data_IF_590044547847
#
_entry.id   IF_590044547847
#
_cell.length_a   1.000
_cell.length_b   1.000
_cell.length_c   1.000
_cell.angle_alpha   90.00
_cell.angle_beta   90.00
_cell.angle_gamma   90.00
#
_symmetry.space_group_name_H-M   'P 1'
#
loop_
_entity.id
_entity.type
_entity.pdbx_description
1 polymer ?
#
# COMPACT_ATOMS: atom_id res chain seq x y z
N UNK A 1 -31.79 -23.53 70.53
CA UNK A 1 -30.92 -22.95 70.20
C UNK A 1 -30.28 -23.53 68.80
N UNK A 2 -30.87 -22.86 67.59
CA UNK A 2 -30.33 -23.79 66.37
C UNK A 2 -29.68 -22.50 65.70
N UNK A 3 -28.69 -22.89 65.52
CA UNK A 3 -27.51 -21.78 64.57
C UNK A 3 -27.72 -22.29 63.18
N UNK A 4 -28.15 -21.31 61.89
CA UNK A 4 -28.40 -21.06 60.85
C UNK A 4 -27.12 -20.58 60.53
N UNK A 5 -26.54 -21.72 59.87
CA UNK A 5 -25.38 -20.95 58.79
C UNK A 5 -25.56 -20.52 57.22
N UNK A 6 -25.25 -19.17 57.66
CA UNK A 6 -25.15 -18.41 56.23
C UNK A 6 -24.11 -19.24 55.23
N UNK A 7 -24.93 -19.37 53.89
CA UNK A 7 -24.08 -19.85 52.67
C UNK A 7 -23.97 -18.98 51.88
N UNK A 8 -22.88 -18.05 51.90
CA UNK A 8 -22.18 -17.04 51.10
C UNK A 8 -21.74 -17.74 49.62
N UNK A 9 -22.72 -17.02 48.69
CA UNK A 9 -22.55 -17.68 47.66
C UNK A 9 -21.63 -16.28 46.83
N UNK A 10 -20.13 -16.52 46.89
CA UNK A 10 -19.50 -15.70 45.49
C UNK A 10 -19.39 -16.07 44.25
N UNK A 11 -19.98 -14.94 43.85
CA UNK A 11 -20.70 -14.78 42.34
C UNK A 11 -19.20 -14.23 41.42
N UNK A 12 -18.99 -15.94 41.13
CA UNK A 12 -17.57 -15.22 40.44
C UNK A 12 -17.83 -14.73 39.14
N UNK A 13 -17.26 -13.22 38.69
CA UNK A 13 -17.43 -12.98 37.51
C UNK A 13 -16.29 -13.28 36.55
N UNK A 14 -16.73 -13.64 35.61
CA UNK A 14 -15.83 -14.24 34.67
C UNK A 14 -15.46 -13.12 34.23
N UNK A 15 -14.34 -12.51 34.33
CA UNK A 15 -13.87 -11.68 33.44
C UNK A 15 -13.41 -12.73 31.58
N UNK A 16 -14.57 -11.99 30.95
CA UNK A 16 -14.01 -12.51 29.63
C UNK A 16 -13.15 -11.47 28.70
N UNK A 17 -11.59 -12.30 29.27
CA UNK A 17 -10.46 -11.62 28.75
C UNK A 17 -10.81 -11.45 26.72
N UNK A 18 -10.76 -10.17 26.37
CA UNK A 18 -10.66 -10.50 24.77
C UNK A 18 -9.92 -10.72 24.33
N UNK A 19 -10.14 -11.37 23.69
CA UNK A 19 -8.62 -11.88 22.60
C UNK A 19 -7.50 -11.25 22.62
N UNK A 20 -6.62 -10.77 23.43
CA UNK A 20 -5.53 -10.40 22.72
C UNK A 20 -4.65 -10.22 21.41
N UNK A 21 -5.38 -9.20 20.76
CA UNK A 21 -4.70 -8.98 19.15
C UNK A 21 -3.53 -8.67 18.82
N UNK A 22 -2.52 -9.03 19.95
CA UNK A 22 -1.20 -8.83 19.81
C UNK A 22 -0.46 -9.21 19.06
N UNK A 23 -0.68 -10.10 18.07
CA UNK A 23 0.43 -10.38 16.96
C UNK A 23 -0.07 -10.55 15.70
N UNK A 24 -1.15 -9.89 15.45
CA UNK A 24 -2.19 -10.06 14.34
C UNK A 24 -1.02 -8.88 13.24
N UNK A 25 -0.28 -9.68 12.36
CA UNK A 25 1.01 -8.92 11.39
C UNK A 25 0.20 -8.62 9.92
N UNK A 26 -0.89 -9.56 9.28
CA UNK A 26 -1.88 -9.21 8.21
C UNK A 26 -3.10 -8.94 8.45
N UNK A 27 -3.43 -7.92 7.58
CA UNK A 27 -4.84 -6.87 7.89
C UNK A 27 -5.29 -6.91 6.25
N UNK A 28 -6.29 -7.73 6.21
CA UNK A 28 -6.91 -7.53 4.33
C UNK A 28 -8.59 -7.54 4.70
N UNK A 29 -9.00 -7.16 3.72
CA UNK A 29 -10.17 -6.71 3.27
C UNK A 29 -11.66 -7.91 3.05
N UNK A 30 -12.26 -8.39 3.67
CA UNK A 30 -12.96 -9.50 2.85
C UNK A 30 -14.11 -8.93 2.54
N UNK A 31 -14.42 -9.90 0.87
CA UNK A 31 -15.42 -9.11 0.31
C UNK A 31 -16.90 -9.47 0.78
N UNK A 32 -17.81 -8.93 0.52
CA UNK A 32 -19.38 -9.29 1.15
C UNK A 32 -19.69 -10.35 1.03
N UNK A 33 -20.16 -11.25 2.06
CA UNK A 33 -21.21 -12.07 1.93
C UNK A 33 -21.87 -12.78 1.10
N UNK A 34 -22.61 -13.52 0.46
CA UNK A 34 -23.72 -13.71 -0.18
C UNK A 34 -25.12 -12.85 0.31
N UNK A 35 -25.62 -11.92 -0.58
CA UNK A 35 -26.43 -11.63 -0.13
C UNK A 35 -26.36 -10.33 0.62
N UNK A 36 -24.87 -9.77 1.01
CA UNK A 36 -24.69 -8.78 1.95
C UNK A 36 -23.86 -7.62 1.13
N UNK A 37 -24.23 -6.65 1.27
CA UNK A 37 -23.37 -5.09 0.70
C UNK A 37 -21.99 -5.08 1.63
N UNK A 38 -21.69 -5.25 2.76
CA UNK A 38 -20.68 -5.03 3.93
C UNK A 38 -19.19 -6.21 3.81
N UNK A 39 -18.60 -5.70 3.04
CA UNK A 39 -16.98 -5.68 3.48
C UNK A 39 -16.50 -5.72 4.55
N UNK A 40 -15.50 -6.13 5.20
CA UNK A 40 -15.19 -6.53 6.40
C UNK A 40 -13.37 -6.69 6.03
N UNK A 41 -12.76 -5.93 6.94
CA UNK A 41 -11.34 -5.71 7.65
C UNK A 41 -11.21 -6.78 8.49
N UNK A 42 -10.22 -7.78 8.26
CA UNK A 42 -9.94 -9.05 9.07
C UNK A 42 -8.43 -8.70 9.28
N UNK A 43 -8.18 -9.22 10.67
CA UNK A 43 -6.86 -9.10 11.23
C UNK A 43 -6.83 -10.66 10.85
N UNK A 44 -5.22 -11.39 10.54
CA UNK A 44 -4.83 -12.29 10.79
C UNK A 44 -3.43 -12.40 11.10
N UNK A 45 -2.79 -13.84 11.41
CA UNK A 45 -1.43 -14.18 11.67
C UNK A 45 -0.33 -14.35 10.42
N UNK A 46 0.42 -14.11 9.91
CA UNK A 46 1.35 -14.19 9.28
C UNK A 46 1.08 -15.24 8.29
N UNK A 47 0.72 -16.32 8.48
CA UNK A 47 0.04 -17.30 7.96
C UNK A 47 -1.04 -17.70 7.28
N UNK A 48 -2.18 -16.85 7.76
CA UNK A 48 -3.25 -16.19 7.39
C UNK A 48 -4.90 -16.90 8.55
N UNK A 49 -3.95 -17.49 9.35
CA UNK A 49 -4.70 -18.42 10.70
C UNK A 49 -5.44 -16.70 11.49
N UNK A 50 -6.09 -17.86 12.48
CA UNK A 50 -6.48 -16.77 13.17
C UNK A 50 -7.50 -15.54 13.04
N UNK A 51 -8.05 -15.62 11.98
CA UNK A 51 -8.78 -14.38 10.93
C UNK A 51 -10.04 -13.93 11.75
N UNK A 52 -9.85 -13.02 11.96
CA UNK A 52 -10.61 -11.89 12.94
C UNK A 52 -11.45 -10.41 12.61
N UNK A 53 -12.94 -10.87 12.36
CA UNK A 53 -13.26 -9.45 12.08
C UNK A 53 -12.80 -8.23 13.13
N UNK A 54 -12.41 -6.88 12.72
CA UNK A 54 -11.99 -5.84 13.69
C UNK A 54 -13.52 -4.66 12.81
N UNK A 55 -13.80 -4.05 11.68
CA UNK A 55 -14.20 -2.90 11.57
C UNK A 55 -15.14 -2.98 10.22
N UNK A 56 -16.21 -3.01 10.19
CA UNK A 56 -16.95 -2.71 8.32
C UNK A 56 -16.10 -1.65 7.94
N UNK A 57 -15.74 -2.07 6.20
CA UNK A 57 -14.58 -1.26 5.58
C UNK A 57 -14.14 -1.85 4.32
N UNK A 58 -14.07 -0.81 3.34
CA UNK A 58 -13.50 -1.32 2.50
C UNK A 58 -12.18 -1.14 1.92
N UNK A 59 -11.05 -0.86 2.42
CA UNK A 59 -9.86 -0.54 2.14
C UNK A 59 -8.98 -0.54 3.80
N UNK A 60 -7.88 -1.17 3.94
CA UNK A 60 -7.20 -0.96 5.45
C UNK A 60 -5.76 -1.21 5.33
N UNK A 61 -5.20 -0.41 6.12
CA UNK A 61 -3.50 -0.36 5.82
C UNK A 61 -3.43 -0.77 8.10
N UNK A 62 -2.11 -1.63 8.40
CA UNK A 62 -1.69 -1.62 9.40
C UNK A 62 -0.52 -0.50 9.54
N UNK A 63 -0.43 0.13 11.04
CA UNK A 63 0.65 0.81 10.84
C UNK A 63 1.75 0.01 11.26
N UNK A 64 3.73 0.33 11.10
CA UNK A 64 4.66 -0.42 11.09
C UNK A 64 4.72 -0.83 12.42
N UNK A 65 4.01 -0.10 13.67
CA UNK A 65 4.43 -1.33 14.68
C UNK A 65 3.24 -1.94 15.23
N UNK A 66 2.39 -2.27 13.82
CA UNK A 66 1.30 -2.76 14.46
C UNK A 66 -0.19 -2.36 15.28
N UNK A 67 0.37 -1.39 16.11
CA UNK A 67 -0.48 -0.46 16.98
C UNK A 67 -1.52 -0.27 16.37
N UNK A 68 -1.99 0.04 15.09
CA UNK A 68 -3.04 1.34 14.55
C UNK A 68 -3.54 0.64 13.31
N UNK A 69 -4.40 1.15 12.92
CA UNK A 69 -5.22 0.34 11.71
C UNK A 69 -6.15 1.65 11.04
N UNK A 70 -5.47 2.09 9.87
CA UNK A 70 -6.09 2.89 8.84
C UNK A 70 -7.33 1.89 8.14
N UNK A 71 -7.95 2.70 8.61
CA UNK A 71 -9.32 1.68 7.16
C UNK A 71 -10.64 3.26 6.92
N UNK A 72 -11.19 2.48 5.73
CA UNK A 72 -12.04 3.36 5.05
C UNK A 72 -13.61 2.51 5.29
N UNK A 73 -14.34 3.55 5.33
CA UNK A 73 -15.89 2.85 5.56
C UNK A 73 -16.57 3.83 3.90
N UNK A 74 -17.35 3.07 3.50
CA UNK A 74 -18.40 3.35 2.66
C UNK A 74 -19.63 3.72 2.98
N UNK A 75 -20.59 4.59 3.18
CA UNK A 75 -21.53 4.60 3.10
C UNK A 75 -22.72 4.86 2.25
N UNK A 76 -23.83 4.26 1.48
CA UNK A 76 -24.74 4.39 0.59
C UNK A 76 -25.21 6.01 1.11
N UNK A 77 -24.78 6.31 1.65
CA UNK A 77 -25.62 7.59 2.21
C UNK A 77 -24.13 9.01 1.86
N UNK A 78 -23.00 8.44 1.45
CA UNK A 78 -21.96 9.75 1.23
C UNK A 78 -21.71 9.19 0.16
N UNK A 79 -21.28 10.41 -0.78
CA UNK A 79 -20.94 10.13 -2.39
C UNK A 79 -19.22 9.83 -1.83
N UNK A 80 -18.60 9.96 -0.79
CA UNK A 80 -17.17 9.78 -0.40
C UNK A 80 -17.02 8.75 0.58
N UNK A 81 -16.34 7.82 1.27
CA UNK A 81 -15.75 6.70 1.78
C UNK A 81 -15.15 7.79 3.02
N UNK A 82 -15.51 7.87 3.80
CA UNK A 82 -14.70 8.44 5.16
C UNK A 82 -13.55 7.45 6.00
N UNK A 83 -12.63 7.79 5.99
CA UNK A 83 -10.89 7.24 6.54
C UNK A 83 -11.08 7.58 8.11
N UNK A 84 -10.71 6.92 8.68
CA UNK A 84 -10.40 6.63 9.92
C UNK A 84 -9.18 5.89 10.32
N UNK A 85 -8.55 6.07 11.69
CA UNK A 85 -7.75 5.24 12.39
C UNK A 85 -8.07 4.65 13.73
N UNK A 86 -7.95 3.67 13.94
CA UNK A 86 -8.03 3.03 15.14
C UNK A 86 -7.03 2.54 15.73
N UNK A 87 -6.70 2.58 17.21
CA UNK A 87 -6.11 2.28 18.38
C UNK A 87 -6.90 0.50 18.08
N UNK A 88 -5.67 -0.01 18.27
CA UNK A 88 -6.34 -1.67 18.17
C UNK A 88 -6.30 -2.47 19.63
N UNK A 89 -5.31 -1.86 20.70
CA UNK A 89 -5.56 -2.19 21.96
C UNK A 89 -6.66 -1.84 22.48
N UNK A 90 -6.78 -0.46 22.79
CA UNK A 90 -7.96 0.24 23.18
C UNK A 90 -9.18 0.37 22.06
N UNK A 91 -9.16 0.25 20.91
CA UNK A 91 -10.65 0.03 20.24
C UNK A 91 -10.82 1.46 20.24
N UNK A 92 -10.26 2.32 20.45
CA UNK A 92 -10.93 3.96 20.13
C UNK A 92 -10.17 4.51 18.78
N UNK A 93 -10.96 5.02 18.03
CA UNK A 93 -11.23 5.74 16.41
C UNK A 93 -11.42 6.81 16.82
N UNK A 94 -10.63 7.50 15.46
CA UNK A 94 -10.66 8.80 15.09
C UNK A 94 -10.91 8.75 13.16
N UNK A 95 -11.71 10.12 13.31
CA UNK A 95 -12.29 10.57 11.72
C UNK A 95 -10.68 11.13 11.14
N UNK A 96 -10.54 10.79 10.13
CA UNK A 96 -9.88 11.74 9.34
C UNK A 96 -10.29 12.56 8.37
N UNK A 97 -10.13 14.12 8.98
CA UNK A 97 -11.29 15.10 8.56
C UNK A 97 -10.03 16.06 7.47
N UNK A 98 -10.92 16.02 6.60
CA UNK A 98 -10.29 16.38 5.21
C UNK A 98 -10.40 15.50 4.03
N UNK A 99 -9.95 15.56 2.72
CA UNK A 99 -10.10 15.27 1.71
C UNK A 99 -9.02 13.83 1.60
N UNK A 100 -9.24 13.08 2.44
CA UNK A 100 -8.14 11.63 1.88
C UNK A 100 -9.01 10.42 1.51
N UNK A 101 -8.19 10.49 -0.01
CA UNK A 101 -8.98 9.75 -0.69
C UNK A 101 -9.16 8.04 -0.73
N UNK A 102 -9.70 6.93 -1.12
CA UNK A 102 -9.75 5.76 -0.80
C UNK A 102 -8.59 5.30 -1.94
N UNK A 103 -7.24 4.52 -1.29
CA UNK A 103 -6.46 3.94 -1.56
C UNK A 103 -5.55 3.28 -0.60
N UNK A 104 -4.77 2.84 -1.11
CA UNK A 104 -3.48 2.60 0.31
C UNK A 104 -2.76 3.73 0.45
N UNK A 105 -3.17 3.89 2.06
CA UNK A 105 -2.72 4.73 2.93
C UNK A 105 -1.11 4.22 3.27
N UNK A 106 -0.53 5.00 2.85
CA UNK A 106 1.24 4.63 3.13
C UNK A 106 1.25 5.03 4.55
N UNK A 107 1.63 4.40 5.66
CA UNK A 107 2.23 4.73 6.69
C UNK A 107 3.55 5.24 6.48
N UNK A 108 4.20 6.13 7.66
CA UNK A 108 5.75 6.66 7.87
C UNK A 108 6.04 5.32 8.78
N UNK A 109 7.38 4.43 8.35
CA UNK A 109 8.03 3.95 9.41
C UNK A 109 7.83 4.10 10.82
N UNK A 110 8.24 5.14 11.32
CA UNK A 110 7.53 5.33 13.16
C UNK A 110 6.45 4.97 12.97
N UNK A 111 5.48 4.62 12.20
CA UNK A 111 3.87 4.97 12.27
C UNK A 111 3.08 6.23 13.37
N UNK A 112 4.12 7.68 12.79
CA UNK A 112 3.83 8.69 13.52
C UNK A 112 2.91 9.08 12.21
N UNK A 113 2.81 9.36 10.96
CA UNK A 113 2.53 9.46 10.18
C UNK A 113 1.76 8.70 9.11
N UNK A 114 0.63 9.12 8.44
CA UNK A 114 -0.27 8.82 7.20
C UNK A 114 -0.66 9.43 6.37
N UNK A 115 -0.11 9.16 5.11
CA UNK A 115 -0.15 10.11 3.52
C UNK A 115 -1.61 9.57 2.99
N UNK A 116 -2.24 10.66 2.67
CA UNK A 116 -3.31 10.43 2.18
C UNK A 116 -3.40 11.58 0.79
N UNK A 117 -4.18 10.68 -0.35
CA UNK A 117 -4.22 11.23 -1.23
C UNK A 117 -5.23 12.37 -1.17
N UNK A 118 -5.28 13.87 -1.76
CA UNK A 118 -6.16 14.86 -1.25
C UNK A 118 -6.91 15.22 -2.55
N UNK A 119 -7.98 15.61 -2.47
CA UNK A 119 -8.48 15.80 -3.83
C UNK A 119 -9.20 17.48 -3.88
N UNK A 120 -9.00 18.54 -5.15
CA UNK A 120 -9.21 19.49 -5.52
C UNK A 120 -10.45 19.72 -6.24
N UNK A 121 -11.76 20.38 -6.37
CA UNK A 121 -12.68 20.31 -6.77
C UNK A 121 -12.65 21.58 -7.26
N UNK A 122 -13.31 21.73 -8.69
CA UNK A 122 -14.20 23.49 -8.63
C UNK A 122 -15.28 23.44 -8.16
N UNK A 123 -15.67 24.67 -8.69
CA UNK A 123 -16.79 25.24 -8.14
C UNK A 123 -18.09 24.09 -8.54
N UNK A 124 -17.96 23.50 -9.07
CA UNK A 124 -18.79 23.11 -9.96
C UNK A 124 -18.77 21.16 -9.46
N UNK A 125 -17.75 21.21 -8.60
CA UNK A 125 -17.90 19.84 -7.75
C UNK A 125 -16.82 18.57 -8.71
N UNK A 126 -16.51 18.92 -9.85
CA UNK A 126 -15.90 18.61 -10.19
C UNK A 126 -14.07 18.10 -10.16
N UNK A 127 -13.41 17.22 -9.94
CA UNK A 127 -11.75 16.87 -9.43
C UNK A 127 -11.13 17.37 -10.73
N UNK A 128 -10.51 18.17 -10.37
CA UNK A 128 -9.58 19.03 -10.73
C UNK A 128 -7.76 18.92 -10.81
N UNK A 129 -7.55 17.80 -9.43
CA UNK A 129 -6.24 17.91 -8.92
C UNK A 129 -6.09 17.04 -7.37
N UNK A 130 -5.21 16.30 -7.65
CA UNK A 130 -4.96 15.53 -6.52
C UNK A 130 -3.95 15.90 -5.72
N UNK A 131 -4.05 16.50 -4.43
CA UNK A 131 -2.71 16.28 -4.09
C UNK A 131 -2.32 15.49 -2.46
N UNK A 132 -1.39 15.87 -1.90
CA UNK A 132 -1.06 14.84 -0.92
C UNK A 132 -0.97 15.63 0.47
N UNK A 133 -1.76 14.57 1.36
CA UNK A 133 -2.00 14.98 2.25
C UNK A 133 -1.16 14.39 3.42
N UNK A 134 -0.95 15.10 4.90
CA UNK A 134 -0.28 14.00 5.84
C UNK A 134 -1.07 14.56 7.41
N UNK A 135 -1.58 13.75 7.82
CA UNK A 135 -2.35 13.14 8.58
C UNK A 135 -0.96 12.92 10.41
N UNK A 136 -0.63 13.86 11.34
CA UNK A 136 -0.03 13.16 12.07
C UNK A 136 -0.98 12.88 13.25
N UNK A 137 -0.61 11.40 13.18
CA UNK A 137 -1.45 10.47 14.29
C UNK A 137 -0.72 10.49 15.77
N UNK A 138 -1.90 11.11 16.71
CA UNK A 138 -1.60 11.06 18.32
C UNK A 138 -1.28 9.78 18.40
N UNK A 139 -0.11 9.80 19.71
CA UNK A 139 0.21 8.82 20.48
C UNK A 139 -0.93 7.56 21.02
N UNK A 140 -2.11 8.53 21.75
CA UNK A 140 -3.27 7.86 22.05
C UNK A 140 -4.46 8.01 21.47
N UNK A 141 -5.34 7.78 21.16
CA UNK A 141 -6.98 8.06 20.37
C UNK A 141 -7.55 8.14 21.50
N UNK A 142 -7.73 7.71 22.35
CA UNK A 142 -8.29 8.35 23.41
C UNK A 142 -8.78 9.33 23.86
N UNK A 143 -10.36 9.74 23.80
CA UNK A 143 -10.55 11.12 23.49
C UNK A 143 -10.58 12.06 22.63
N UNK A 144 -9.77 11.31 20.91
CA UNK A 144 -9.24 12.25 20.28
C UNK A 144 -10.48 11.84 19.09
N UNK A 145 -11.28 12.86 18.41
CA UNK A 145 -12.51 12.65 17.85
C UNK A 145 -12.27 12.42 16.56
N UNK A 146 -11.33 13.68 15.72
CA UNK A 146 -11.01 13.78 14.73
C UNK A 146 -9.55 14.02 14.61
N UNK A 147 -8.54 13.78 13.33
CA UNK A 147 -7.32 14.10 13.27
C UNK A 147 -7.55 14.67 11.99
N UNK A 148 -6.64 15.77 12.05
CA UNK A 148 -6.84 16.62 10.63
C UNK A 148 -5.83 16.67 9.50
N UNK A 149 -6.06 16.04 8.02
CA UNK A 149 -4.91 15.60 7.27
C UNK A 149 -4.74 17.24 7.17
N UNK A 150 -3.47 17.28 7.32
CA UNK A 150 -2.98 19.00 6.09
C UNK A 150 -3.01 18.41 5.33
N UNK A 151 -2.57 19.92 4.34
CA UNK A 151 -2.51 19.56 3.02
C UNK A 151 -0.92 20.20 3.02
N UNK A 152 0.14 18.86 2.61
CA UNK A 152 1.46 18.59 2.66
C UNK A 152 1.70 19.54 1.26
N UNK A 153 0.81 19.00 -0.21
CA UNK A 153 1.58 19.72 -1.38
C UNK A 153 0.24 19.74 -2.00
N UNK A 154 0.23 21.12 -1.95
CA UNK A 154 -1.48 21.22 -2.11
C UNK A 154 -1.47 20.94 -4.22
N UNK A 155 -2.50 20.33 -4.65
CA UNK A 155 -2.70 19.80 -5.93
C UNK A 155 -2.30 21.48 -6.73
N UNK A 156 -1.25 21.34 -7.51
CA UNK A 156 -1.13 22.63 -8.10
C UNK A 156 -2.26 21.97 -9.47
N UNK A 157 -2.80 23.48 -9.45
CA UNK A 157 -4.02 23.52 -10.62
C UNK A 157 -3.62 22.16 -11.88
N UNK A 158 -4.51 21.53 -11.98
CA UNK A 158 -3.63 20.22 -13.25
C UNK A 158 -2.83 19.62 -13.04
N UNK A 159 -2.59 19.05 -11.79
CA UNK A 159 -1.74 17.70 -11.05
C UNK A 159 -2.04 16.98 -10.25
N UNK A 160 -1.42 15.77 -10.27
CA UNK A 160 -2.02 14.52 -9.41
C UNK A 160 -0.60 14.46 -8.88
N UNK A 161 -0.62 13.93 -7.70
CA UNK A 161 -0.05 13.28 -6.62
C UNK A 161 0.21 11.84 -6.75
N UNK A 162 1.39 11.23 -7.48
CA UNK A 162 0.69 10.03 -7.35
C UNK A 162 2.15 8.81 -6.68
N UNK A 163 2.01 7.85 -5.95
CA UNK A 163 2.88 7.18 -5.70
C UNK A 163 3.51 7.88 -4.39
N UNK A 164 4.15 6.90 -2.74
CA UNK A 164 4.00 7.77 -2.24
C UNK A 164 5.28 6.49 -1.53
N UNK A 165 6.41 7.21 -0.90
CA UNK A 165 6.81 6.58 -0.10
C UNK A 165 7.67 7.15 1.13
N UNK A 166 7.91 6.97 1.81
CA UNK A 166 8.63 7.80 3.45
C UNK A 166 9.89 7.01 3.14
N UNK A 167 10.98 7.60 3.41
CA UNK A 167 12.70 7.13 3.93
C UNK A 167 12.24 6.37 5.09
N UNK A 168 13.45 5.43 5.08
CA UNK A 168 13.44 4.50 6.58
C UNK A 168 13.12 5.22 8.12
N UNK A 169 13.97 6.69 7.96
CA UNK A 169 14.19 7.22 9.27
C UNK A 169 12.74 7.87 9.56
N UNK A 170 11.66 8.27 8.76
CA UNK A 170 10.70 9.06 8.61
C UNK A 170 10.82 10.10 8.51
N UNK A 171 12.28 11.13 8.10
CA UNK A 171 12.29 12.20 8.01
C UNK A 171 12.05 12.86 6.57
N UNK A 172 12.26 12.16 5.61
CA UNK A 172 11.92 12.36 4.32
C UNK A 172 10.76 11.65 3.66
N UNK A 173 10.01 12.29 2.53
CA UNK A 173 8.82 11.68 1.43
C UNK A 173 9.49 12.18 0.04
N UNK A 174 9.46 10.93 -0.78
CA UNK A 174 9.40 10.18 -2.23
C UNK A 174 7.92 10.65 -2.71
N UNK A 175 7.23 11.44 -3.78
CA UNK A 175 6.33 11.37 -4.72
C UNK A 175 6.57 12.01 -5.68
N UNK A 176 5.59 11.56 -6.41
CA UNK A 176 5.39 12.09 -8.38
C UNK A 176 4.38 12.83 -8.53
N UNK A 177 4.25 14.19 -8.96
CA UNK A 177 3.64 15.06 -9.10
C UNK A 177 3.46 14.84 -11.12
N UNK A 178 2.22 14.62 -11.71
CA UNK A 178 1.80 14.12 -13.15
C UNK A 178 0.91 15.45 -13.24
N UNK A 179 1.06 15.68 -14.66
CA UNK A 179 -0.24 16.53 -15.50
C UNK A 179 -1.39 15.64 -14.90
N UNK A 180 -2.33 16.19 -14.87
CA UNK A 180 -3.94 15.59 -14.69
C UNK A 180 -3.78 15.68 -15.91
N UNK A 181 -4.91 14.41 -17.10
CA UNK A 181 -5.20 14.21 -17.98
C UNK A 181 -3.84 13.96 -19.58
N UNK A 182 -2.80 13.96 -18.62
CA UNK A 182 -1.81 13.71 -19.61
C UNK A 182 -2.06 12.08 -19.85
N UNK A 183 -1.77 11.63 -21.37
CA UNK A 183 -1.43 10.50 -21.86
C UNK A 183 -0.54 9.34 -21.30
N UNK A 184 0.60 10.23 -20.86
CA UNK A 184 1.75 9.46 -20.77
C UNK A 184 2.31 9.84 -19.13
N UNK A 185 2.34 9.03 -18.72
CA UNK A 185 3.16 9.10 -17.15
C UNK A 185 3.84 9.29 -17.13
N UNK A 186 3.82 11.18 -16.97
CA UNK A 186 5.29 11.84 -17.42
C UNK A 186 5.12 13.36 -16.38
N UNK A 187 5.36 12.49 -15.00
CA UNK A 187 5.23 12.98 -14.01
C UNK A 187 7.24 13.35 -13.61
N UNK A 188 7.42 13.81 -12.38
CA UNK A 188 8.46 14.10 -11.99
C UNK A 188 8.40 13.58 -10.30
N UNK A 189 9.13 12.55 -9.85
CA UNK A 189 9.74 12.20 -8.68
C UNK A 189 10.68 12.83 -8.20
N UNK A 190 10.05 13.85 -7.23
CA UNK A 190 10.14 14.69 -5.81
C UNK A 190 10.87 13.62 -4.61
N UNK A 191 11.59 14.57 -3.66
CA UNK A 191 12.09 14.09 -2.60
C UNK A 191 11.67 15.39 -2.02
N UNK A 192 11.05 15.25 -0.34
CA UNK A 192 11.28 16.48 0.41
C UNK A 192 11.59 16.51 1.64
N UNK A 193 11.51 17.07 2.50
CA UNK A 193 11.55 17.00 3.94
C UNK A 193 10.08 16.78 4.57
N UNK A 194 9.85 15.64 4.75
CA UNK A 194 8.68 15.40 5.74
C UNK A 194 7.77 17.17 6.62
N UNK A 195 8.58 18.16 7.50
CA UNK A 195 8.33 18.65 7.44
C UNK A 195 7.90 19.83 6.80
N UNK A 196 8.33 19.66 5.26
CA UNK A 196 8.32 21.02 4.80
C UNK A 196 8.47 20.73 3.04
N UNK A 197 7.31 20.55 2.72
CA UNK A 197 6.84 20.27 1.06
C UNK A 197 7.47 20.92 0.42
N UNK A 198 7.89 22.74 0.44
CA UNK A 198 8.04 23.65 -0.09
C UNK A 198 9.62 23.54 -0.47
N UNK A 199 10.79 22.64 -0.17
CA UNK A 199 11.93 22.13 0.24
C UNK A 199 12.23 20.80 -0.80
N UNK A 200 11.21 20.46 -1.58
CA UNK A 200 11.46 19.53 -2.56
C UNK A 200 12.60 19.72 -3.91
N UNK A 201 13.31 18.79 -3.51
CA UNK A 201 13.80 18.25 -4.87
C UNK A 201 13.63 17.44 -6.07
N UNK A 202 13.87 17.56 -7.32
CA UNK A 202 13.35 16.86 -8.60
C UNK A 202 14.27 15.93 -8.35
N UNK A 203 14.20 14.29 -8.34
CA UNK A 203 15.28 13.98 -8.43
C UNK A 203 15.50 12.50 -9.73
N UNK A 204 13.88 12.51 -10.31
CA UNK A 204 14.21 11.56 -11.70
C UNK A 204 12.36 12.23 -12.58
N UNK A 205 12.73 12.73 -13.82
CA UNK A 205 11.92 12.80 -14.76
C UNK A 205 11.06 11.75 -15.25
N UNK A 206 9.69 11.99 -15.28
CA UNK A 206 8.92 10.75 -16.03
C UNK A 206 8.71 9.36 -14.71
N UNK A 207 8.88 10.12 -13.74
CA UNK A 207 9.14 9.02 -12.93
C UNK A 207 7.79 9.04 -11.79
N UNK A 208 7.68 7.24 -11.34
CA UNK A 208 6.48 7.32 -10.77
C UNK A 208 6.25 5.97 -9.54
N UNK A 209 5.77 5.63 -8.77
CA UNK A 209 5.55 4.74 -7.88
C UNK A 209 6.85 4.39 -7.23
N UNK A 210 7.58 5.60 -6.09
CA UNK A 210 9.00 5.29 -5.02
C UNK A 210 8.88 4.46 -4.24
N UNK A 211 9.52 3.16 -4.46
CA UNK A 211 9.94 2.50 -2.83
C UNK A 211 11.37 2.58 -2.62
N UNK A 212 11.38 2.95 -0.81
CA UNK A 212 12.19 3.56 -0.30
C UNK A 212 12.70 2.92 0.85
N UNK A 213 14.45 2.50 0.83
CA UNK A 213 14.93 1.34 1.60
C UNK A 213 16.06 2.54 1.93
N UNK A 214 16.89 1.82 2.88
CA UNK A 214 18.46 2.07 3.48
C UNK A 214 19.10 2.18 2.17
N UNK A 215 18.90 1.70 1.03
CA UNK A 215 19.69 1.52 -0.09
C UNK A 215 19.17 2.55 -0.98
N UNK A 216 18.63 2.88 -0.78
CA UNK A 216 18.18 3.79 -1.86
C UNK A 216 16.76 4.00 -2.18
N UNK A 217 16.46 4.48 -3.08
CA UNK A 217 15.27 5.29 -4.01
C UNK A 217 15.07 4.11 -5.69
N UNK A 218 14.17 2.99 -5.40
CA UNK A 218 13.84 2.49 -6.59
C UNK A 218 12.45 2.87 -7.37
N UNK A 219 12.82 3.71 -8.30
CA UNK A 219 11.26 4.20 -9.07
C UNK A 219 11.28 3.69 -10.64
N UNK A 220 9.90 3.56 -10.80
CA UNK A 220 9.46 3.58 -12.47
C UNK A 220 10.03 5.15 -12.95
N UNK A 221 10.24 4.74 -14.17
CA UNK A 221 10.48 5.65 -15.03
C UNK A 221 9.97 5.44 -16.42
N UNK A 222 9.38 6.35 -17.07
CA UNK A 222 8.36 6.02 -18.30
C UNK A 222 8.90 6.46 -19.37
N UNK A 223 9.35 5.94 -20.59
CA UNK A 223 9.47 6.87 -22.06
C UNK A 223 8.56 6.36 -23.20
N UNK A 224 8.07 7.11 -23.98
CA UNK A 224 7.36 6.82 -25.20
C UNK A 224 8.09 6.14 -26.30
N UNK A 225 7.37 4.92 -26.62
CA UNK A 225 8.07 4.42 -27.98
C UNK A 225 6.87 4.36 -28.83
N UNK A 226 7.67 3.98 -30.17
CA UNK A 226 6.52 3.38 -30.69
C UNK A 226 6.75 1.55 -31.20
N UNK A 227 5.57 1.06 -30.93
CA UNK A 227 5.50 -0.83 -31.33
C UNK A 227 5.13 -1.21 -32.27
N UNK A 228 5.04 -2.20 -32.89
CA UNK A 228 4.47 -2.05 -34.08
C UNK A 228 3.56 -3.60 -33.68
N UNK A 229 2.50 -3.29 -34.00
CA UNK A 229 0.87 -4.06 -33.33
C UNK A 229 0.37 -4.43 -34.13
N UNK A 230 0.06 -6.00 -34.55
CA UNK A 230 -1.03 -6.07 -35.63
C UNK A 230 -0.88 -5.64 -37.15
N UNK A 231 0.34 -5.13 -37.19
CA UNK A 231 1.08 -4.59 -38.90
C UNK A 231 0.90 -3.38 -38.34
N UNK A 232 0.11 -2.38 -37.22
CA UNK A 232 -0.03 -0.93 -36.93
C UNK A 232 1.12 -0.32 -36.23
N UNK A 233 1.42 0.80 -36.40
CA UNK A 233 2.84 2.07 -35.81
C UNK A 233 1.88 2.30 -34.35
N UNK A 234 1.87 1.26 -33.50
CA UNK A 234 1.05 1.67 -31.97
C UNK A 234 2.11 2.80 -30.88
N UNK A 235 1.57 3.71 -30.31
CA UNK A 235 2.36 4.77 -29.28
C UNK A 235 2.05 4.01 -27.95
N UNK A 236 3.15 3.74 -27.27
CA UNK A 236 2.84 3.03 -26.09
C UNK A 236 3.55 3.45 -24.86
N UNK A 237 3.47 3.55 -23.81
CA UNK A 237 4.42 3.95 -22.70
C UNK A 237 4.93 2.83 -22.40
N UNK A 238 6.33 2.94 -22.36
CA UNK A 238 7.07 1.68 -22.02
C UNK A 238 7.84 2.33 -20.25
N UNK A 239 7.94 1.25 -19.30
CA UNK A 239 8.88 1.43 -18.12
C UNK A 239 9.99 0.76 -17.82
N UNK A 240 11.48 1.36 -17.03
CA UNK A 240 11.97 0.80 -16.62
C UNK A 240 12.26 1.06 -15.33
N UNK A 241 12.64 0.15 -14.60
CA UNK A 241 13.15 1.21 -13.39
C UNK A 241 14.78 1.50 -13.11
N UNK A 242 14.50 2.47 -12.08
CA UNK A 242 15.70 3.36 -11.91
C UNK A 242 16.29 3.12 -10.22
N UNK A 243 17.20 3.29 -9.94
CA UNK A 243 17.60 3.23 -8.54
C UNK A 243 18.82 4.52 -8.21
N UNK A 244 18.21 5.45 -7.49
CA UNK A 244 18.46 6.67 -6.81
C UNK A 244 19.59 6.02 -5.39
N UNK A 245 20.66 6.68 -5.22
CA UNK A 245 21.57 6.34 -4.42
C UNK A 245 20.60 7.22 -2.73
N UNK A 246 20.99 6.85 -1.42
CA UNK A 246 20.45 7.48 -0.45
C UNK A 246 20.18 9.03 -0.17
N UNK A 247 21.51 9.45 -0.71
CA UNK A 247 22.23 10.75 -0.87
C UNK A 247 21.24 11.52 -1.97
N UNK A 248 20.38 11.37 -2.26
CA UNK A 248 20.18 11.30 -3.93
C UNK A 248 20.84 11.80 -4.98
N UNK A 249 22.28 11.87 -4.91
CA UNK A 249 23.21 12.18 -5.70
C UNK A 249 23.95 10.90 -6.96
N UNK A 250 23.13 10.27 -7.15
CA UNK A 250 23.77 9.03 -8.11
C UNK A 250 22.18 8.71 -8.54
N UNK A 251 21.90 8.70 -9.58
CA UNK A 251 20.86 7.99 -10.39
C UNK A 251 21.11 6.47 -11.52
N UNK A 252 20.35 5.36 -11.37
CA UNK A 252 21.25 4.76 -12.30
C UNK A 252 19.97 3.57 -12.71
N UNK A 253 19.96 3.76 -13.99
CA UNK A 253 18.63 2.28 -14.50
C UNK A 253 19.36 1.54 -14.46
N UNK A 254 18.32 0.57 -13.45
CA UNK A 254 18.67 -0.76 -13.27
C UNK A 254 17.94 -1.96 -14.38
N UNK A 255 17.08 -1.36 -15.11
CA UNK A 255 16.48 -2.35 -15.92
C UNK A 255 16.68 -1.82 -16.96
N UNK A 256 17.12 -2.86 -18.18
CA UNK A 256 16.93 -2.95 -19.56
C UNK A 256 16.00 -3.78 -20.33
N UNK A 257 14.75 -3.76 -20.06
CA UNK A 257 13.75 -4.32 -20.85
C UNK A 257 13.49 -3.84 -22.01
N UNK A 258 12.78 -5.00 -22.74
CA UNK A 258 13.14 -4.61 -24.47
C UNK A 258 11.32 -4.72 -24.30
N UNK A 259 10.15 -3.81 -25.15
CA UNK A 259 9.66 -3.57 -24.88
C UNK A 259 9.02 -4.62 -26.20
N UNK A 260 7.83 -5.63 -25.64
CA UNK A 260 7.52 -6.52 -26.63
C UNK A 260 5.97 -6.52 -26.54
N UNK A 261 5.43 -6.28 -28.13
CA UNK A 261 3.49 -5.84 -27.94
C UNK A 261 3.37 -4.95 -27.02
N UNK A 262 1.80 -4.58 -26.73
CA UNK A 262 1.41 -4.14 -25.60
C UNK A 262 2.09 -4.59 -24.16
N UNK A 263 3.54 -4.86 -23.98
CA UNK A 263 3.87 -4.73 -22.59
C UNK A 263 4.53 -3.99 -22.11
N UNK A 264 4.19 -2.89 -21.09
CA UNK A 264 4.33 -1.43 -20.65
C UNK A 264 5.90 -1.55 -20.15
N UNK A 265 6.08 -2.88 -19.36
CA UNK A 265 7.46 -3.21 -18.71
C UNK A 265 7.44 -3.32 -17.32
N UNK A 266 8.70 -2.98 -16.41
CA UNK A 266 8.86 -3.30 -14.94
C UNK A 266 8.19 -2.34 -14.07
N UNK A 267 8.34 -2.46 -13.30
CA UNK A 267 7.90 -0.93 -11.95
C UNK A 267 8.10 -1.94 -10.93
N UNK A 268 8.73 -1.31 -9.67
CA UNK A 268 9.16 -1.76 -8.32
C UNK A 268 8.05 -1.71 -7.60
N UNK A 269 7.74 -2.73 -6.52
CA UNK A 269 6.97 -2.52 -5.46
C UNK A 269 7.56 -2.59 -3.93
N UNK A 270 8.77 -3.65 -4.30
CA UNK A 270 9.72 -3.11 -2.68
C UNK A 270 11.01 -3.56 -2.86
N UNK A 271 11.78 -3.47 -2.24
CA UNK A 271 13.22 -3.86 -1.71
C UNK A 271 13.46 -5.00 -1.11
N UNK A 272 14.05 -5.85 -1.41
CA UNK A 272 14.61 -6.40 -0.30
C UNK A 272 15.18 -6.43 1.10
N UNK A 273 14.62 -6.67 2.09
CA UNK A 273 15.82 -6.44 3.82
C UNK A 273 17.06 -5.69 3.54
N UNK A 274 18.28 -6.89 3.00
CA UNK A 274 19.55 -6.76 2.57
C UNK A 274 19.67 -5.52 1.58
N UNK A 275 18.71 -4.44 0.79
CA UNK A 275 19.22 -3.87 -0.23
C UNK A 275 19.75 -4.25 -1.63
N UNK A 276 19.84 -5.83 -1.67
CA UNK A 276 20.71 -6.05 -2.87
C UNK A 276 19.77 -6.40 -3.99
N UNK A 277 18.18 -6.59 -3.79
CA UNK A 277 17.59 -6.74 -4.77
C UNK A 277 16.24 -5.51 -4.76
N UNK A 278 15.62 -5.21 -6.13
CA UNK A 278 14.49 -4.85 -5.90
C UNK A 278 13.47 -5.96 -6.84
N UNK A 279 12.24 -6.10 -5.84
CA UNK A 279 10.87 -6.75 -6.12
C UNK A 279 9.88 -5.88 -6.89
N UNK A 280 9.78 -6.41 -7.95
CA UNK A 280 8.80 -5.87 -9.11
C UNK A 280 8.24 -6.70 -9.64
N UNK A 281 6.50 -5.97 -10.31
CA UNK A 281 5.67 -6.63 -11.35
C UNK A 281 6.67 -6.48 -13.28
N UNK A 282 6.13 -6.99 -13.65
CA UNK A 282 6.53 -7.52 -15.30
C UNK A 282 5.24 -7.18 -16.65
N UNK A 283 4.97 -6.54 -17.09
CA UNK A 283 3.55 -7.19 -18.06
C UNK A 283 3.38 -5.72 -17.84
N UNK A 284 2.03 -5.93 -18.91
CA UNK A 284 0.87 -4.77 -19.17
C UNK A 284 -0.23 -5.17 -18.82
N UNK A 285 -1.43 -4.56 -19.01
CA UNK A 285 -2.98 -4.58 -18.30
C UNK A 285 -3.43 -5.94 -18.16
N UNK A 286 -3.31 -6.48 -19.32
CA UNK A 286 -4.00 -7.89 -19.33
C UNK A 286 -3.26 -9.13 -18.61
N UNK A 287 -1.87 -8.72 -18.41
CA UNK A 287 -1.48 -9.57 -17.53
C UNK A 287 0.03 -9.37 -16.54
N UNK A 288 -0.18 -9.28 -15.66
CA UNK A 288 1.18 -8.97 -14.63
C UNK A 288 1.84 -10.09 -14.29
N UNK A 289 2.73 -10.20 -13.51
CA UNK A 289 4.20 -11.26 -13.57
C UNK A 289 4.97 -10.74 -12.50
N UNK A 290 5.24 -11.31 -12.07
CA UNK A 290 6.02 -10.96 -11.01
C UNK A 290 8.01 -11.33 -10.81
N UNK A 291 8.78 -10.72 -10.47
CA UNK A 291 9.87 -10.63 -10.82
C UNK A 291 11.13 -10.00 -9.82
N UNK A 292 12.28 -10.34 -9.15
CA UNK A 292 13.49 -9.65 -8.96
C UNK A 292 14.34 -9.18 -9.70
N UNK A 293 15.12 -8.09 -9.18
CA UNK A 293 16.12 -7.13 -9.76
C UNK A 293 17.44 -7.30 -9.54
N UNK A 294 18.09 -8.05 -9.55
CA UNK A 294 19.66 -7.42 -9.02
C UNK A 294 20.27 -6.23 -9.04
N UNK A 295 20.67 -5.47 -7.74
CA UNK A 295 21.19 -4.14 -7.32
C UNK A 295 22.81 -4.72 -7.01
N UNK A 296 23.65 -3.99 -7.75
CA UNK A 296 23.95 -3.26 -8.61
C UNK A 296 23.72 -4.44 -10.16
N UNK A 297 23.32 -4.23 -11.34
CA UNK A 297 23.36 -4.76 -12.48
C UNK A 297 22.36 -5.10 -13.53
N UNK A 298 20.76 -4.79 -12.46
CA UNK A 298 19.43 -5.38 -12.79
C UNK A 298 19.18 -6.38 -13.45
N UNK A 299 20.09 -7.53 -13.50
CA UNK A 299 19.88 -9.48 -13.60
C UNK A 299 18.28 -9.46 -13.02
N UNK A 300 17.08 -9.82 -13.65
CA UNK A 300 16.24 -10.43 -13.52
C UNK A 300 15.55 -11.83 -13.52
N UNK A 301 15.37 -12.35 -12.50
CA UNK A 301 14.39 -13.38 -12.34
C UNK A 301 13.50 -13.25 -12.05
N UNK A 302 12.38 -14.29 -13.14
CA UNK A 302 10.97 -14.23 -12.80
C UNK A 302 10.85 -15.02 -11.46
N UNK A 303 10.06 -14.92 -10.95
CA UNK A 303 9.38 -15.04 -9.44
C UNK A 303 8.10 -16.09 -9.66
N UNK A 304 7.24 -15.02 -10.51
CA UNK A 304 5.74 -15.97 -11.18
C UNK A 304 5.48 -14.74 -12.80
N UNK A 305 5.18 -16.01 -13.01
CA UNK A 305 4.44 -15.73 -14.73
C UNK A 305 3.19 -15.90 -14.64
N UNK A 306 2.46 -14.94 -15.75
CA UNK A 306 1.60 -14.43 -15.35
C UNK A 306 0.55 -15.39 -16.74
N UNK A 307 -0.26 -16.01 -16.90
CA UNK A 307 -1.24 -16.42 -17.68
C UNK A 307 -2.41 -15.40 -18.16
N UNK A 308 -2.56 -15.34 -19.79
CA UNK A 308 -3.59 -14.26 -19.93
C UNK A 308 -4.77 -14.47 -19.13
N UNK A 309 -5.27 -12.81 -18.89
CA UNK A 309 -6.19 -12.83 -17.46
C UNK A 309 -5.85 -12.93 -16.29
N UNK A 310 -4.82 -13.42 -15.57
CA UNK A 310 -4.43 -13.30 -14.76
C UNK A 310 -3.31 -11.77 -13.87
N UNK A 311 -3.88 -11.11 -12.87
CA UNK A 311 -3.11 -10.43 -12.46
C UNK A 311 -2.99 -11.00 -11.37
N UNK A 312 -1.13 -10.74 -11.09
CA UNK A 312 -0.77 -11.02 -9.71
C UNK A 312 0.34 -9.37 -9.34
N UNK A 313 -0.19 -9.31 -8.28
CA UNK A 313 0.15 -7.81 -7.40
C UNK A 313 1.51 -8.49 -6.07
N UNK A 314 2.35 -7.99 -6.33
CA UNK A 314 3.33 -8.07 -5.03
C UNK A 314 3.10 -7.13 -3.89
N UNK A 315 2.62 -7.67 -2.90
CA UNK A 315 2.44 -6.91 -1.41
C UNK A 315 3.36 -6.37 -0.45
N UNK A 316 4.46 -7.57 0.17
CA UNK A 316 5.35 -7.21 0.82
C UNK A 316 6.68 -8.50 0.71
N UNK A 317 7.62 -8.63 1.04
CA UNK A 317 8.84 -9.53 1.35
C UNK A 317 9.21 -9.87 3.13
N UNK A 318 8.73 -10.59 3.03
CA UNK A 318 9.13 -11.00 4.62
C UNK A 318 10.54 -10.24 5.15
N UNK A 319 10.29 -10.00 6.42
CA UNK A 319 11.32 -9.58 7.22
C UNK A 319 12.65 -10.44 6.88
N UNK A 320 12.58 -11.69 7.09
CA UNK A 320 13.68 -12.62 6.83
C UNK A 320 14.55 -12.78 5.05
N UNK A 321 13.47 -11.93 4.49
CA UNK A 321 13.70 -12.02 3.03
C UNK A 321 13.61 -13.00 2.01
N UNK A 322 13.16 -14.35 2.64
CA UNK A 322 12.64 -15.43 1.99
C UNK A 322 11.55 -15.52 1.23
N UNK A 323 10.15 -15.13 1.85
CA UNK A 323 9.61 -15.23 1.22
C UNK A 323 8.73 -13.68 0.63
N UNK A 324 8.04 -14.37 -0.62
CA UNK A 324 6.94 -12.98 -0.95
C UNK A 324 5.86 -12.95 -0.61
N UNK A 325 4.77 -11.98 -0.36
CA UNK A 325 3.17 -11.80 -0.20
C UNK A 325 2.99 -11.34 -1.79
N UNK A 326 1.33 -11.76 -2.68
CA UNK A 326 1.24 -11.43 -3.03
C UNK A 326 -0.58 -11.20 -2.98
N UNK A 327 -1.07 -10.86 -4.17
CA UNK A 327 -2.58 -11.27 -4.76
C UNK A 327 -2.70 -11.97 -5.96
N UNK A 328 -3.54 -12.83 -6.51
CA UNK A 328 -3.45 -13.42 -7.10
C UNK A 328 -5.11 -13.24 -7.63
N UNK A 329 -5.20 -12.80 -9.03
CA UNK A 329 -6.68 -12.95 -8.85
C UNK A 329 -6.89 -12.36 -11.17
N UNK A 330 -8.46 -12.32 -11.00
CA UNK A 330 -8.58 -11.31 -12.34
C UNK A 330 -9.89 -10.37 -12.17
N UNK A 331 -9.39 -9.25 -12.51
CA UNK A 331 -10.41 -8.09 -13.06
C UNK A 331 -12.14 -8.16 -12.29
N UNK A 332 -12.66 -9.46 -12.58
CA UNK A 332 -13.49 -9.25 -12.11
C UNK A 332 -14.08 -9.99 -10.51
N UNK A 333 -12.50 -10.79 -10.36
CA UNK A 333 -12.82 -11.80 -8.86
C UNK A 333 -12.26 -11.07 -8.03
N UNK A 334 -12.43 -11.01 -6.54
CA UNK A 334 -11.57 -10.93 -5.19
C UNK A 334 -10.17 -11.39 -5.55
N UNK A 335 -9.62 -11.23 -5.30
CA UNK A 335 -7.74 -12.03 -5.73
C UNK A 335 -7.96 -12.93 -4.88
N UNK A 336 -6.76 -13.87 -4.17
CA UNK A 336 -6.53 -14.97 -3.58
C UNK A 336 -5.25 -14.02 -2.91
N UNK A 337 -4.97 -14.13 -1.46
CA UNK A 337 -3.63 -13.58 -1.29
C UNK A 337 -2.70 -14.94 -0.69
N UNK A 338 -1.31 -14.81 -1.25
CA UNK A 338 -0.57 -16.04 -1.45
C UNK A 338 0.65 -15.83 -1.19
N UNK A 339 1.25 -16.81 -0.41
CA UNK A 339 2.77 -16.15 -0.69
C UNK A 339 3.49 -17.30 -1.24
N UNK A 340 4.92 -17.02 -1.66
CA UNK A 340 6.08 -17.76 -2.11
C UNK A 340 7.23 -17.71 -1.61
N UNK A 341 8.42 -18.66 -2.14
CA UNK A 341 9.40 -18.42 -1.85
C UNK A 341 10.31 -17.60 -2.96
N UNK A 342 11.21 -17.05 -2.41
CA UNK A 342 11.84 -15.98 -3.72
C UNK A 342 12.39 -16.97 -5.23
N UNK A 343 12.15 -18.01 -5.20
CA UNK A 343 12.42 -19.07 -6.31
C UNK A 343 10.90 -19.08 -7.02
N UNK A 344 10.11 -18.59 -6.46
CA UNK A 344 8.49 -18.82 -6.83
C UNK A 344 7.86 -20.41 -6.46
N UNK A 345 9.21 -21.29 -6.26
CA UNK A 345 8.59 -22.18 -5.53
C UNK A 345 7.57 -22.18 -4.14
N UNK A 346 7.06 -23.74 -3.84
CA UNK A 346 6.29 -23.73 -2.17
C UNK A 346 5.07 -22.66 -2.19
N UNK A 347 4.45 -21.93 -3.04
CA UNK A 347 3.18 -21.07 -3.32
C UNK A 347 2.02 -21.94 -2.53
N UNK A 348 1.71 -20.75 -1.27
CA UNK A 348 0.45 -21.64 -0.35
C UNK A 348 -1.04 -20.18 -0.64
N UNK A 349 -1.72 -20.44 -0.50
CA UNK A 349 -2.77 -19.80 -0.45
C UNK A 349 -2.95 -19.63 1.34
N UNK A 350 -3.36 -17.91 1.77
CA UNK A 350 -3.26 -17.74 2.59
C UNK A 350 -4.76 -17.24 3.28
N UNK A 351 -5.01 -16.92 2.24
CA UNK A 351 -7.09 -16.19 2.07
C UNK A 351 -7.24 -16.56 0.81
N UNK A 352 -8.17 -17.37 0.65
CA UNK A 352 -8.68 -17.84 -1.08
C UNK A 352 -9.38 -16.42 -1.22
N UNK A 353 -10.05 -15.34 -1.09
CA UNK A 353 -10.50 -13.84 -1.05
C UNK A 353 -10.40 -12.98 -0.55
N UNK A 354 -9.91 -11.98 -0.97
CA UNK A 354 -9.66 -10.42 -0.30
C UNK A 354 -10.00 -9.51 -1.46
N UNK A 355 -9.86 -8.52 -1.15
CA UNK A 355 -10.27 -6.82 -1.94
C UNK A 355 -8.84 -6.42 -1.59
N UNK A 356 -8.40 -6.27 -0.62
CA UNK A 356 -7.31 -5.83 -0.25
C UNK A 356 -6.38 -6.41 0.40
N UNK A 357 -5.08 -6.04 0.87
CA UNK A 357 -4.46 -6.49 1.98
C UNK A 357 -2.91 -5.94 2.26
N UNK A 358 -2.73 -5.63 3.67
CA UNK A 358 -1.01 -4.83 4.39
C UNK A 358 -0.76 -5.68 5.45
N UNK A 359 0.30 -5.53 5.45
CA UNK A 359 1.07 -6.42 6.58
C UNK A 359 2.16 -5.50 7.12
N UNK A 360 2.76 -5.68 8.50
CA UNK A 360 3.65 -5.02 9.33
C UNK A 360 4.61 -5.69 8.35
N UNK A 361 5.61 -4.51 8.77
CA UNK A 361 7.50 -5.23 8.13
C UNK A 361 7.81 -5.87 8.66
N UNK A 362 7.59 -6.96 9.71
CA UNK A 362 7.81 -7.82 10.67
C UNK A 362 7.31 -9.55 9.86
N UNK A 363 6.32 -8.96 9.35
CA UNK A 363 5.73 -9.99 8.66
C UNK A 363 6.92 -11.30 7.95
N UNK A 364 7.09 -12.52 8.21
CA UNK A 364 7.23 -13.82 8.21
C UNK A 364 6.74 -14.80 7.10
N UNK A 365 5.71 -14.54 6.51
CA UNK A 365 5.12 -15.74 6.01
C UNK A 365 4.53 -17.02 6.62
#
# INVERSE_FOLDING_TARGET
MTARTMLVLAAGIAVVSAPTIATATMVYVAPPAKGSTTSWVMMANDDGSNAVKVVAGTAASISPDGARLAYQVWSPKQDNPTSNVRDLASGATAVLTGTCQPGVLPWSPDSTLLACATETANAKGFVTGNGLGLAQIPASLEGVSSIPVGNYIPAPGNAVAYGVAFSPDSTQIAFSLMKFGSRAAAGTLYVAPVANATARTAVLARAAAPVWSTSGIAAMQSTNVTVTFNGARTPMVHTQIWTISPDLSSKKQLTHYKASGLMAGPGPVAWSPSGNMVFGFIGGEDHMGMATFRVPGGAMTTLLSSGSGSLQTAVAVSADGKRLLYTAGSEDTPAAIKTTSLTGRGTRTLVPRALTVSVTPNWNG
#
